data_IF_032335465982
#
_entry.id   IF_032335465982
#
_cell.length_a   1.000
_cell.length_b   1.000
_cell.length_c   1.000
_cell.angle_alpha   90.00
_cell.angle_beta   90.00
_cell.angle_gamma   90.00
#
_symmetry.space_group_name_H-M   'P 1'
#
loop_
_entity.id
_entity.type
_entity.pdbx_description
1 polymer ?
#
# COMPACT_ATOMS: atom_id res chain seq x y z
N UNK A 1 22.50 0.78 -10.99
CA UNK A 1 23.52 1.24 -9.81
C UNK A 1 22.80 1.36 -8.81
N UNK A 2 22.12 0.42 -7.96
CA UNK A 2 21.52 0.44 -7.09
C UNK A 2 21.83 0.84 -5.52
N UNK A 3 20.88 0.85 -4.45
CA UNK A 3 21.73 1.62 -3.51
C UNK A 3 22.59 0.29 -2.76
N UNK A 4 22.05 -0.50 -3.04
CA UNK A 4 22.80 -1.85 -2.30
C UNK A 4 24.77 -1.67 -2.66
N UNK A 5 25.07 -1.32 -3.79
CA UNK A 5 26.22 -0.48 -4.44
C UNK A 5 27.07 0.65 -3.80
N UNK A 6 26.00 1.30 -3.11
CA UNK A 6 26.47 2.53 -2.28
C UNK A 6 27.27 2.74 -1.48
N UNK A 7 28.60 3.17 -1.21
CA UNK A 7 29.44 3.16 -0.08
C UNK A 7 29.14 3.91 1.22
N UNK A 8 29.48 3.72 2.36
CA UNK A 8 29.19 4.98 3.70
C UNK A 8 27.91 5.13 3.73
N UNK A 9 27.46 5.55 5.02
CA UNK A 9 26.76 5.22 5.98
C UNK A 9 25.08 5.26 5.18
N UNK A 10 24.34 6.17 4.04
CA UNK A 10 23.25 5.90 4.09
C UNK A 10 23.03 4.96 2.78
N UNK A 11 24.29 4.39 2.67
CA UNK A 11 24.15 2.82 2.00
C UNK A 11 24.13 2.00 2.60
N UNK A 12 24.65 1.46 3.78
CA UNK A 12 24.85 0.53 5.18
C UNK A 12 23.25 0.77 5.84
N UNK A 13 22.71 2.12 5.83
CA UNK A 13 21.12 2.34 6.15
C UNK A 13 20.26 1.93 5.55
N UNK A 14 20.36 2.15 4.21
CA UNK A 14 19.50 1.38 3.20
C UNK A 14 19.62 -0.26 3.31
N UNK A 15 20.47 -0.88 2.71
CA UNK A 15 20.84 -2.35 3.17
C UNK A 15 19.80 -3.28 4.60
N UNK A 16 20.77 -2.40 5.61
CA UNK A 16 19.82 -2.63 6.93
C UNK A 16 18.27 -2.86 7.12
N UNK A 17 17.61 -1.29 5.88
CA UNK A 17 16.13 -1.19 6.00
C UNK A 17 15.73 -1.84 5.01
N UNK A 18 16.17 -2.26 4.04
CA UNK A 18 15.77 -3.40 2.93
C UNK A 18 15.45 -5.02 3.56
N UNK A 19 16.61 -5.45 4.17
CA UNK A 19 16.93 -7.20 5.10
C UNK A 19 15.74 -6.88 5.79
N UNK A 20 15.31 -5.92 7.07
CA UNK A 20 14.82 -5.86 8.58
C UNK A 20 12.93 -5.86 7.24
N UNK A 21 13.02 -4.46 6.26
CA UNK A 21 11.45 -4.86 5.48
C UNK A 21 11.28 -6.66 4.38
N UNK A 22 11.95 -7.04 4.29
CA UNK A 22 11.66 -8.14 3.88
C UNK A 22 12.16 -9.25 4.80
N UNK A 23 12.41 -9.23 5.60
CA UNK A 23 12.52 -10.05 6.92
C UNK A 23 11.29 -10.30 7.67
N UNK A 24 10.76 -9.31 7.97
CA UNK A 24 9.31 -8.74 9.12
C UNK A 24 8.44 -7.97 8.48
N UNK A 25 8.37 -7.44 7.08
CA UNK A 25 7.59 -6.31 6.67
C UNK A 25 8.37 -5.22 7.02
N UNK A 26 7.66 -3.99 6.27
CA UNK A 26 7.65 -2.38 6.62
C UNK A 26 7.34 -2.37 7.93
N UNK A 27 6.14 -2.41 8.42
CA UNK A 27 4.89 -1.92 9.09
C UNK A 27 5.36 -2.50 10.72
N UNK A 28 6.31 -3.72 10.68
CA UNK A 28 6.46 -4.45 12.03
C UNK A 28 8.20 -3.66 12.10
N UNK A 29 8.48 -3.47 11.29
CA UNK A 29 9.83 -2.57 11.22
C UNK A 29 9.80 -1.54 11.80
N UNK A 30 11.02 -0.92 13.12
CA UNK A 30 11.08 0.50 13.49
C UNK A 30 12.49 0.83 13.58
N UNK A 31 12.34 2.33 12.92
CA UNK A 31 13.88 2.96 13.12
C UNK A 31 14.99 2.40 14.38
N UNK A 32 14.33 1.84 15.34
CA UNK A 32 14.87 1.60 16.54
C UNK A 32 15.57 0.23 16.06
N UNK A 33 15.01 -0.67 15.46
CA UNK A 33 15.81 -1.90 15.11
C UNK A 33 16.53 -1.78 13.64
N UNK A 34 16.36 -0.80 12.96
CA UNK A 34 17.47 -0.63 12.12
C UNK A 34 18.75 -0.06 12.55
N UNK A 35 18.99 0.98 13.89
CA UNK A 35 19.59 1.53 14.49
C UNK A 35 20.46 0.67 14.76
N UNK A 36 20.06 -0.55 15.70
CA UNK A 36 20.28 -1.60 16.49
C UNK A 36 21.47 -2.57 15.77
N UNK A 37 20.76 -2.72 14.23
CA UNK A 37 21.13 -3.52 13.48
C UNK A 37 22.76 -3.27 12.94
N UNK A 38 22.85 -1.89 12.89
CA UNK A 38 24.17 -0.87 12.39
C UNK A 38 25.20 -0.46 13.21
N UNK A 39 24.64 -0.73 14.77
CA UNK A 39 25.77 0.10 15.72
C UNK A 39 25.26 1.22 15.75
N UNK A 40 24.12 2.06 15.32
CA UNK A 40 23.85 3.34 15.29
C UNK A 40 23.20 3.83 16.30
N UNK A 41 22.78 5.37 16.42
CA UNK A 41 21.71 5.85 17.24
C UNK A 41 20.46 5.94 16.43
N UNK A 42 19.22 6.38 16.45
CA UNK A 42 18.42 6.66 16.01
C UNK A 42 18.50 7.82 15.55
N UNK A 43 18.97 8.49 16.25
CA UNK A 43 19.30 9.86 16.06
C UNK A 43 19.92 9.90 14.31
N UNK A 44 21.26 9.38 14.79
CA UNK A 44 21.90 9.41 13.29
C UNK A 44 21.54 8.57 12.06
N UNK A 45 20.02 7.54 12.58
CA UNK A 45 19.33 7.05 11.13
C UNK A 45 18.40 8.62 10.94
N UNK A 46 17.75 9.04 11.69
CA UNK A 46 16.91 10.31 11.03
C UNK A 46 17.14 11.12 10.55
N UNK A 47 19.03 11.74 10.78
CA UNK A 47 19.90 12.98 10.05
C UNK A 47 19.57 12.14 8.49
N UNK A 48 20.24 10.90 8.17
CA UNK A 48 20.15 10.83 6.74
C UNK A 48 18.59 10.40 6.28
N UNK A 49 17.70 10.25 7.08
CA UNK A 49 16.46 9.59 6.58
C UNK A 49 15.36 10.57 7.60
N UNK A 50 14.42 11.04 7.19
CA UNK A 50 13.70 11.71 8.57
C UNK A 50 12.59 10.94 9.02
N UNK A 51 11.84 10.22 8.48
CA UNK A 51 10.51 9.18 8.93
C UNK A 51 11.11 7.61 7.74
N UNK A 52 10.49 6.56 8.53
CA UNK A 52 10.30 5.38 7.79
C UNK A 52 10.15 5.73 6.69
N UNK A 53 9.20 5.87 6.01
CA UNK A 53 8.98 6.55 4.98
C UNK A 53 9.99 6.99 3.82
N UNK A 54 10.37 7.58 4.71
CA UNK A 54 12.00 8.07 3.69
C UNK A 54 13.21 7.00 3.12
N UNK A 55 12.53 5.88 4.12
CA UNK A 55 14.00 5.16 4.09
C UNK A 55 13.06 4.26 2.42
N UNK A 56 11.99 3.83 2.37
CA UNK A 56 11.17 3.22 1.60
C UNK A 56 10.92 3.96 0.37
N UNK A 57 11.07 5.02 0.28
CA UNK A 57 11.17 6.13 -0.94
C UNK A 57 12.45 5.66 -1.69
N UNK A 58 13.32 6.13 -0.59
CA UNK A 58 14.57 5.99 -1.56
C UNK A 58 15.61 4.15 -1.58
N UNK A 59 14.92 3.33 -1.12
CA UNK A 59 14.88 2.03 -1.89
C UNK A 59 14.28 1.93 -3.42
N UNK A 60 12.90 2.51 -3.20
CA UNK A 60 12.27 2.62 -4.75
C UNK A 60 12.69 3.66 -5.17
N UNK A 61 13.47 4.59 -5.10
CA UNK A 61 13.85 5.61 -6.26
C UNK A 61 15.16 4.88 -7.25
N UNK A 62 15.51 4.13 -7.34
CA UNK A 62 16.07 3.03 -8.66
C UNK A 62 15.47 2.57 -9.59
N UNK A 63 14.67 1.66 -8.93
CA UNK A 63 13.56 1.05 -9.74
C UNK A 63 12.86 2.28 -10.13
N UNK A 64 11.98 3.07 -9.86
CA UNK A 64 11.52 4.46 -9.87
C UNK A 64 12.02 5.10 -10.98
N UNK A 65 12.93 5.85 -10.99
CA UNK A 65 13.64 6.16 -12.00
C UNK A 65 14.39 5.88 -13.11
N UNK A 66 14.49 4.02 -13.11
CA UNK A 66 14.89 3.56 -14.17
C UNK A 66 13.58 3.31 -15.07
N UNK A 67 12.56 2.49 -14.40
CA UNK A 67 11.15 2.68 -15.51
C UNK A 67 10.70 4.29 -15.77
N UNK A 68 11.22 5.40 -15.45
CA UNK A 68 10.50 6.75 -15.69
C UNK A 68 11.77 7.19 -16.57
N UNK A 69 13.23 6.72 -17.09
CA UNK A 69 13.95 6.72 -18.09
C UNK A 69 13.35 5.69 -19.63
N UNK A 70 13.10 4.60 -19.36
CA UNK A 70 12.89 3.93 -20.02
C UNK A 70 11.36 3.98 -20.63
N UNK A 71 10.17 4.27 -19.86
CA UNK A 71 9.11 5.16 -20.64
C UNK A 71 9.54 6.30 -21.62
N UNK A 72 9.71 7.36 -20.77
CA UNK A 72 10.43 8.03 -21.52
C UNK A 72 11.18 7.94 -23.10
N UNK A 73 12.44 7.08 -23.11
CA UNK A 73 12.80 6.47 -24.29
C UNK A 73 12.21 5.92 -25.06
N UNK A 74 11.18 5.12 -24.50
CA UNK A 74 10.20 4.52 -25.52
C UNK A 74 9.14 5.07 -26.03
N UNK A 75 8.84 6.73 -25.54
CA UNK A 75 8.28 7.59 -25.71
C UNK A 75 8.69 8.22 -27.03
N UNK A 76 9.97 8.32 -26.91
CA UNK A 76 10.55 9.16 -28.02
C UNK A 76 10.85 8.02 -29.06
N UNK A 77 10.37 6.92 -29.54
CA UNK A 77 10.08 6.48 -30.43
C UNK A 77 8.97 6.30 -31.26
N UNK A 78 9.56 5.71 -32.96
CA UNK A 78 8.27 5.63 -33.60
C UNK A 78 7.46 3.95 -33.20
N UNK A 79 5.91 4.47 -32.81
CA UNK A 79 5.02 3.64 -32.51
C UNK A 79 5.18 2.06 -33.20
N UNK A 80 5.76 2.02 -34.56
CA UNK A 80 5.46 0.58 -34.47
C UNK A 80 7.00 -0.29 -33.70
N UNK A 81 8.12 0.37 -33.47
CA UNK A 81 9.27 0.46 -32.56
C UNK A 81 8.92 0.23 -30.81
N UNK A 82 7.96 1.22 -30.33
CA UNK A 82 8.23 1.48 -29.11
C UNK A 82 7.29 0.52 -28.59
N UNK A 83 6.23 0.38 -29.39
CA UNK A 83 5.16 -0.91 -28.18
C UNK A 83 6.40 -2.29 -27.88
N UNK A 84 7.03 -3.24 -28.63
CA UNK A 84 7.67 -4.47 -28.05
C UNK A 84 8.94 -3.66 -27.38
N UNK A 85 9.42 -3.06 -27.99
CA UNK A 85 10.93 -2.33 -27.44
C UNK A 85 10.39 -2.09 -25.37
N UNK A 86 9.37 -1.40 -25.50
CA UNK A 86 8.92 -1.13 -24.15
C UNK A 86 8.42 -2.42 -22.99
N UNK A 87 7.92 -2.81 -23.69
CA UNK A 87 7.72 -4.66 -23.04
C UNK A 87 9.27 -5.49 -22.45
N UNK A 88 10.08 -5.65 -23.92
CA UNK A 88 11.27 -6.10 -23.23
C UNK A 88 12.16 -5.62 -21.97
N UNK A 89 12.26 -4.20 -22.55
CA UNK A 89 12.71 -3.70 -21.33
C UNK A 89 12.13 -3.17 -20.09
N UNK A 90 10.84 -3.11 -20.15
CA UNK A 90 9.48 -3.37 -18.74
C UNK A 90 10.20 -4.65 -18.01
N UNK A 91 9.62 -5.87 -19.04
CA UNK A 91 10.39 -6.94 -18.14
C UNK A 91 11.51 -7.18 -17.73
N UNK A 92 12.18 -6.61 -18.12
CA UNK A 92 13.64 -6.54 -17.44
C UNK A 92 14.30 -6.12 -16.55
N UNK A 93 13.45 -4.55 -16.63
CA UNK A 93 13.88 -3.66 -15.04
C UNK A 93 12.67 -3.93 -14.01
N UNK A 94 11.75 -4.77 -14.25
CA UNK A 94 11.12 -5.42 -12.77
C UNK A 94 11.78 -6.63 -12.97
N UNK A 95 12.50 -7.32 -13.59
CA UNK A 95 13.64 -8.56 -12.83
C UNK A 95 14.54 -8.18 -12.16
N UNK A 96 15.54 -6.91 -12.80
CA UNK A 96 16.61 -6.25 -11.65
C UNK A 96 15.92 -5.88 -10.53
N UNK A 97 15.16 -5.04 -10.59
CA UNK A 97 14.88 -4.60 -9.02
C UNK A 97 13.40 -5.24 -8.90
N UNK A 98 13.72 -7.20 -8.64
CA UNK A 98 12.62 -8.02 -8.46
C UNK A 98 12.40 -7.70 -6.68
N UNK A 99 13.43 -7.84 -6.02
CA UNK A 99 13.56 -7.79 -4.45
C UNK A 99 13.22 -6.82 -4.40
N UNK A 100 13.67 -5.09 -4.19
CA UNK A 100 12.47 -4.00 -4.37
C UNK A 100 10.97 -3.97 -4.45
N UNK A 101 10.38 -4.92 -5.80
CA UNK A 101 9.32 -4.45 -5.78
C UNK A 101 8.73 -5.73 -5.26
N UNK A 102 9.13 -6.68 -5.05
CA UNK A 102 8.09 -7.63 -3.66
C UNK A 102 8.03 -6.77 -2.71
N UNK A 103 9.12 -6.46 -1.99
CA UNK A 103 8.58 -5.09 -0.75
C UNK A 103 7.82 -4.22 -0.95
N UNK A 104 8.12 -3.79 -2.16
CA UNK A 104 7.42 -2.34 -2.56
C UNK A 104 5.67 -3.32 -2.82
N UNK A 105 5.54 -4.61 -3.26
CA UNK A 105 4.08 -4.63 -4.17
C UNK A 105 2.57 -5.00 -2.64
N UNK A 106 3.66 -5.47 -1.60
CA UNK A 106 2.98 -5.77 -0.25
C UNK A 106 2.70 -4.67 0.73
N UNK A 107 3.83 -3.64 0.64
CA UNK A 107 3.63 -2.83 1.47
C UNK A 107 3.31 -1.14 0.89
N UNK A 108 2.78 -1.22 -0.43
CA UNK A 108 2.70 0.26 -1.22
C UNK A 108 1.46 0.66 -0.82
N UNK A 109 0.10 -0.37 -0.26
CA UNK A 109 -1.15 -0.04 0.00
C UNK A 109 -1.11 0.11 1.31
N UNK A 110 0.04 0.92 2.02
CA UNK A 110 0.38 1.43 3.10
C UNK A 110 1.07 2.06 3.38
N UNK A 111 1.64 2.64 1.92
CA UNK A 111 2.59 3.62 2.00
C UNK A 111 1.68 4.72 2.13
N UNK A 112 1.83 5.96 2.77
CA UNK A 112 1.02 7.03 2.55
C UNK A 112 1.02 7.41 0.96
N UNK A 113 0.11 8.38 0.98
CA UNK A 113 -0.40 8.67 -0.83
C UNK A 113 0.47 9.72 -1.48
N UNK A 114 1.52 9.75 -1.73
CA UNK A 114 2.84 11.12 -1.78
C UNK A 114 3.32 10.33 -3.54
N UNK A 115 4.60 10.97 -3.73
CA UNK A 115 5.04 11.56 -4.53
C UNK A 115 5.20 10.17 -5.33
N UNK A 116 6.08 8.89 -4.84
CA UNK A 116 6.30 7.50 -4.73
C UNK A 116 5.24 7.23 -5.62
N UNK A 117 4.25 6.93 -5.31
CA UNK A 117 2.61 6.07 -5.93
C UNK A 117 2.17 7.01 -6.87
N UNK A 118 2.11 8.37 -6.85
CA UNK A 118 1.81 9.09 -8.42
C UNK A 118 2.85 8.93 -9.44
N UNK A 119 4.09 9.02 -9.04
CA UNK A 119 4.91 8.57 -10.27
C UNK A 119 4.98 7.05 -10.66
N UNK A 120 4.53 6.35 -9.65
CA UNK A 120 4.25 4.91 -10.42
C UNK A 120 2.78 4.73 -10.87
N UNK A 121 1.77 5.42 -10.39
CA UNK A 121 0.64 5.60 -11.46
C UNK A 121 0.93 6.41 -13.08
N UNK A 122 1.41 7.24 -12.72
CA UNK A 122 1.88 8.18 -14.05
C UNK A 122 3.10 7.21 -15.08
N UNK A 123 4.06 6.72 -14.97
CA UNK A 123 4.65 5.27 -15.57
C UNK A 123 4.14 4.42 -15.82
N UNK A 124 2.88 3.88 -15.28
CA UNK A 124 2.18 2.60 -15.87
C UNK A 124 1.25 3.38 -16.78
N UNK A 125 0.51 4.47 -16.37
CA UNK A 125 -0.68 5.38 -17.35
C UNK A 125 0.34 5.43 -18.56
N UNK A 126 1.32 6.35 -19.04
CA UNK A 126 2.28 6.51 -20.01
C UNK A 126 2.55 4.71 -20.70
N UNK A 127 3.00 4.00 -20.20
CA UNK A 127 3.30 2.81 -20.49
C UNK A 127 2.24 2.29 -21.53
N UNK A 128 1.04 2.21 -20.95
CA UNK A 128 -0.22 1.80 -21.36
C UNK A 128 -0.90 2.74 -22.65
N UNK A 129 -0.49 4.03 -22.69
CA UNK A 129 -0.52 4.88 -23.68
C UNK A 129 0.33 4.62 -24.73
N UNK A 130 1.55 4.04 -25.12
CA UNK A 130 2.66 3.93 -25.66
C UNK A 130 2.16 2.38 -26.10
N UNK A 131 2.37 1.46 -25.26
CA UNK A 131 1.65 0.21 -25.90
C UNK A 131 0.52 -0.06 -26.44
N UNK A 132 -0.65 0.57 -26.28
CA UNK A 132 -2.07 0.65 -26.96
C UNK A 132 -1.42 1.50 -28.38
N UNK A 133 -0.82 2.46 -28.30
CA UNK A 133 -0.41 3.19 -29.53
C UNK A 133 -1.67 3.90 -29.84
N UNK A 134 -1.39 5.61 -31.27
CA UNK A 134 -2.53 6.60 -31.35
C UNK A 134 -3.32 6.47 -32.03
N UNK A 135 -3.93 4.90 -32.44
CA UNK A 135 -4.80 4.82 -33.13
C UNK A 135 -5.71 3.48 -32.38
N UNK A 136 -5.24 3.11 -31.22
CA UNK A 136 -5.78 2.26 -30.27
C UNK A 136 -7.50 2.31 -30.25
N UNK A 137 -7.93 1.03 -30.33
CA UNK A 137 -9.60 0.29 -29.88
C UNK A 137 -9.62 0.63 -28.28
N UNK A 138 -11.15 0.32 -28.09
CA UNK A 138 -11.21 0.15 -26.54
C UNK A 138 -10.18 -1.06 -26.07
N UNK A 139 -10.34 -2.02 -27.01
CA UNK A 139 -9.91 -3.37 -27.10
C UNK A 139 -7.98 -3.28 -26.59
N UNK A 140 -7.70 -2.39 -27.53
CA UNK A 140 -6.48 -3.18 -27.97
C UNK A 140 -5.61 -1.37 -26.06
N UNK A 141 -7.00 -0.77 -25.66
CA UNK A 141 -6.37 -0.35 -24.79
C UNK A 141 -6.52 -0.98 -23.65
N UNK A 142 -7.76 -1.77 -23.45
CA UNK A 142 -7.85 -2.74 -22.41
C UNK A 142 -6.88 -3.94 -22.05
N UNK A 143 -6.40 -4.28 -23.50
CA UNK A 143 -5.20 -5.35 -23.22
C UNK A 143 -3.87 -4.63 -23.12
N UNK A 144 -3.38 -3.53 -23.80
CA UNK A 144 -2.23 -2.86 -23.06
C UNK A 144 -1.95 -2.89 -21.39
N UNK A 145 -3.54 -2.08 -20.65
CA UNK A 145 -3.13 -1.91 -19.12
C UNK A 145 -3.25 -3.67 -18.83
N UNK A 146 -4.01 -4.71 -19.81
CA UNK A 146 -3.50 -5.86 -19.08
C UNK A 146 -2.09 -6.03 -19.15
N UNK A 147 -1.28 -6.02 -20.18
CA UNK A 147 -0.07 -6.47 -20.23
C UNK A 147 0.66 -6.08 -19.44
N UNK A 148 0.29 -4.55 -19.05
CA UNK A 148 1.64 -3.72 -17.79
C UNK A 148 1.23 -4.66 -16.82
N UNK A 149 0.02 -4.63 -16.16
CA UNK A 149 -0.20 -5.46 -15.49
C UNK A 149 0.60 -6.34 -15.22
N UNK A 150 0.01 -7.29 -16.05
CA UNK A 150 0.40 -8.81 -15.83
C UNK A 150 2.00 -8.96 -15.95
N UNK A 151 2.74 -7.95 -16.00
CA UNK A 151 4.42 -7.93 -16.04
C UNK A 151 5.03 -7.55 -14.27
N UNK A 152 4.10 -7.13 -13.55
CA UNK A 152 4.43 -7.20 -11.77
C UNK A 152 4.18 -8.83 -10.99
N UNK A 153 3.34 -8.81 -10.92
CA UNK A 153 2.77 -10.74 -10.04
C UNK A 153 3.85 -11.83 -10.57
N UNK A 154 4.51 -11.66 -12.11
CA UNK A 154 5.24 -13.26 -11.91
C UNK A 154 6.46 -12.78 -11.03
N UNK A 155 6.85 -11.93 -10.82
CA UNK A 155 8.16 -11.42 -10.39
C UNK A 155 8.17 -11.56 -9.41
N UNK A 156 6.99 -11.10 -8.59
CA UNK A 156 6.91 -10.88 -6.75
C UNK A 156 6.59 -12.32 -6.72
N UNK A 157 5.49 -13.83 -7.12
CA UNK A 157 4.98 -14.63 -6.52
C UNK A 157 5.80 -15.69 -7.26
N UNK A 158 6.77 -15.81 -8.08
CA UNK A 158 7.25 -16.94 -8.95
C UNK A 158 8.65 -16.27 -8.69
N UNK A 159 8.89 -15.99 -7.36
CA UNK A 159 10.74 -15.94 -7.17
C UNK A 159 11.60 -17.29 -7.02
N UNK A 160 11.12 -18.09 -7.05
CA UNK A 160 12.25 -19.14 -7.09
C UNK A 160 12.13 -19.33 -8.79
N UNK A 161 11.61 -19.12 -9.73
CA UNK A 161 11.84 -19.49 -10.78
C UNK A 161 13.19 -18.87 -11.73
N UNK A 162 14.45 -18.84 -12.55
CA UNK A 162 15.16 -18.50 -12.92
C UNK A 162 14.54 -17.14 -14.08
N UNK A 163 15.16 -16.04 -13.85
CA UNK A 163 14.79 -14.78 -14.35
C UNK A 163 15.17 -14.93 -15.59
N UNK A 164 15.71 -15.64 -16.41
CA UNK A 164 15.48 -15.92 -17.92
C UNK A 164 14.48 -16.70 -18.35
N UNK A 165 14.02 -17.63 -17.60
CA UNK A 165 13.27 -18.26 -17.46
C UNK A 165 11.52 -17.42 -17.34
N UNK A 166 11.76 -16.96 -16.69
CA UNK A 166 10.33 -16.28 -15.68
C UNK A 166 10.11 -14.91 -17.11
N UNK A 167 11.63 -14.31 -18.08
CA UNK A 167 11.33 -13.04 -18.66
C UNK A 167 10.80 -14.22 -20.43
N UNK A 168 10.91 -15.33 -20.59
CA UNK A 168 10.41 -15.68 -21.51
C UNK A 168 8.88 -16.43 -21.74
N UNK A 169 8.76 -16.86 -20.34
CA UNK A 169 7.23 -16.80 -19.99
C UNK A 169 6.31 -15.75 -20.12
N UNK A 170 6.50 -14.68 -19.21
CA UNK A 170 6.13 -13.42 -19.39
C UNK A 170 5.94 -12.55 -20.61
N UNK A 171 6.82 -12.93 -21.51
CA UNK A 171 6.80 -12.44 -23.22
C UNK A 171 5.95 -13.28 -23.96
N UNK A 172 6.14 -14.09 -23.98
CA UNK A 172 5.06 -15.32 -24.20
C UNK A 172 3.33 -15.10 -24.03
N UNK A 173 3.24 -15.21 -22.37
CA UNK A 173 2.39 -14.58 -22.17
C UNK A 173 1.08 -13.52 -22.75
N UNK A 174 2.44 -11.93 -22.74
CA UNK A 174 2.13 -11.15 -23.28
C UNK A 174 1.98 -10.94 -24.59
N UNK A 175 2.32 -11.89 -25.64
CA UNK A 175 2.21 -11.94 -26.91
C UNK A 175 0.80 -12.66 -27.43
N UNK A 176 0.78 -13.23 -26.62
CA UNK A 176 -0.48 -13.91 -26.64
C UNK A 176 -1.55 -13.17 -26.36
N UNK A 177 -1.59 -12.47 -25.33
CA UNK A 177 -2.58 -11.63 -24.66
C UNK A 177 -2.96 -10.40 -26.13
N UNK A 178 -1.56 -9.69 -26.50
CA UNK A 178 -1.62 -8.48 -27.45
C UNK A 178 -1.99 -9.13 -29.35
N UNK A 179 -1.52 -10.48 -29.65
CA UNK A 179 -2.28 -10.93 -30.79
C UNK A 179 -3.17 -10.79 -31.05
N UNK A 180 -3.76 -10.04 -32.57
CA UNK A 180 -4.98 -10.03 -33.24
C UNK A 180 -5.69 -11.09 -33.22
N UNK A 181 -6.93 -11.63 -32.07
CA UNK A 181 -7.91 -12.47 -31.78
C UNK A 181 -9.06 -11.94 -33.35
N UNK A 182 -9.82 -12.63 -33.96
CA UNK A 182 -10.39 -12.17 -35.11
C UNK A 182 -11.58 -11.20 -34.73
N UNK A 183 -12.21 -10.23 -35.57
CA UNK A 183 -12.80 -9.14 -35.18
C UNK A 183 -14.02 -9.33 -34.64
N UNK A 184 -14.12 -8.56 -33.03
CA UNK A 184 -15.61 -8.72 -32.95
C UNK A 184 -15.46 -6.90 -31.96
N UNK A 185 -15.42 -6.13 -33.52
CA UNK A 185 -16.22 -4.90 -33.31
C UNK A 185 -17.65 -4.35 -33.10
N UNK A 186 -18.51 -5.86 -33.21
CA UNK A 186 -19.86 -6.22 -33.53
C UNK A 186 -20.74 -6.11 -32.04
N UNK A 187 -20.44 -6.25 -31.19
CA UNK A 187 -20.95 -6.42 -30.25
C UNK A 187 -21.41 -5.35 -29.21
N UNK A 188 -21.07 -4.20 -30.00
CA UNK A 188 -21.45 -2.80 -28.92
C UNK A 188 -21.22 -1.79 -30.04
N UNK A 189 -22.50 -1.59 -31.13
CA UNK A 189 -23.01 -0.76 -31.30
C UNK A 189 -23.76 0.68 -30.40
N UNK A 190 -23.26 1.52 -29.85
CA UNK A 190 -24.31 2.86 -29.29
C UNK A 190 -25.42 3.28 -29.83
N UNK A 191 -26.40 3.68 -29.19
CA UNK A 191 -27.53 3.94 -29.36
C UNK A 191 -27.81 5.41 -30.12
N UNK A 192 -26.82 5.57 -31.13
CA UNK A 192 -26.70 7.27 -31.75
C UNK A 192 -27.15 7.09 -33.58
N UNK A 193 -28.03 6.67 -33.60
CA UNK A 193 -28.49 6.42 -35.43
C UNK A 193 -29.83 6.06 -35.81
N UNK A 194 -30.88 6.65 -35.28
CA UNK A 194 -32.03 7.42 -35.97
C UNK A 194 -32.98 8.18 -35.14
N UNK A 195 -32.87 9.31 -35.23
CA UNK A 195 -34.14 9.95 -34.27
C UNK A 195 -35.53 10.44 -35.12
N UNK A 196 -35.88 9.15 -36.33
CA UNK A 196 -36.84 9.36 -37.20
C UNK A 196 -38.36 8.62 -36.48
N UNK A 197 -38.77 9.79 -35.70
CA UNK A 197 -40.45 9.34 -35.88
C UNK A 197 -41.39 8.76 -36.05
N UNK A 198 -41.15 7.96 -34.41
CA UNK A 198 -42.44 7.58 -33.66
C UNK A 198 -43.28 7.69 -32.92
N UNK A 199 -44.62 7.63 -32.56
CA UNK A 199 -45.47 8.38 -31.63
C UNK A 199 -45.27 7.69 -29.85
N UNK A 200 -45.79 8.23 -29.02
CA UNK A 200 -45.70 7.83 -27.82
C UNK A 200 -46.97 6.63 -27.63
N UNK A 201 -46.90 5.84 -27.11
CA UNK A 201 -47.86 5.71 -25.94
C UNK A 201 -47.09 4.35 -24.75
N UNK A 202 -48.09 4.22 -23.87
CA UNK A 202 -47.35 4.04 -22.41
C UNK A 202 -48.31 2.67 -21.72
N UNK A 203 -47.92 1.65 -21.93
CA UNK A 203 -48.33 0.53 -20.87
C UNK A 203 -47.60 0.34 -19.93
N UNK A 204 -47.64 -0.26 -18.78
CA UNK A 204 -46.83 -0.81 -17.86
C UNK A 204 -46.78 -2.01 -17.81
N UNK A 205 -45.63 -2.71 -17.80
CA UNK A 205 -45.50 -4.02 -17.99
C UNK A 205 -45.49 -4.83 -16.25
N UNK A 206 -45.57 -5.36 -15.68
CA UNK A 206 -45.78 -6.54 -14.39
C UNK A 206 -44.25 -6.81 -14.01
N UNK A 207 -43.44 -6.76 -13.39
CA UNK A 207 -42.59 -7.55 -12.74
C UNK A 207 -42.74 -8.82 -12.62
N UNK A 208 -41.83 -9.83 -12.71
CA UNK A 208 -41.89 -11.28 -12.43
C UNK A 208 -42.23 -12.06 -11.07
N UNK A 209 -42.71 -12.46 -10.77
CA UNK A 209 -43.21 -13.59 -9.28
C UNK A 209 -42.06 -14.47 -8.99
N UNK A 210 -41.61 -14.32 -7.82
CA UNK A 210 -40.86 -15.38 -7.04
C UNK A 210 -42.09 -16.69 -6.97
N UNK A 211 -41.24 -18.04 -7.15
CA UNK A 211 -41.94 -19.19 -6.58
C UNK A 211 -40.94 -19.46 -5.50
N UNK A 212 -41.92 -20.50 -4.80
CA UNK A 212 -41.20 -21.18 -3.71
C UNK A 212 -41.44 -21.97 -3.37
N UNK A 213 -40.85 -22.88 -3.05
CA UNK A 213 -41.52 -24.46 -2.50
C UNK A 213 -41.70 -25.64 -3.81
N UNK A 214 -41.14 -26.72 -3.31
CA UNK A 214 -41.09 -27.79 -2.19
C UNK A 214 -40.74 -29.29 -2.28
N UNK A 215 -40.45 -29.71 -1.70
CA UNK A 215 -40.65 -31.53 -1.17
C UNK A 215 -40.10 -32.58 -2.18
N UNK A 216 -38.88 -33.25 -1.95
CA UNK A 216 -39.00 -34.29 -1.16
C UNK A 216 -39.70 -35.76 -2.07
N UNK A 217 -38.92 -36.43 -2.22
CA UNK A 217 -38.67 -37.66 -1.10
C UNK A 217 -37.45 -38.85 -1.47
N UNK A 218 -36.53 -39.35 -0.63
CA UNK A 218 -36.26 -40.63 -0.92
C UNK A 218 -35.82 -41.31 -1.64
N UNK A 219 -34.44 -42.45 -2.25
CA UNK A 219 -33.82 -43.00 -0.99
C UNK A 219 -33.21 -44.21 -1.78
N UNK A 220 -31.90 -45.01 -1.63
CA UNK A 220 -30.66 -45.47 -0.54
C UNK A 220 -30.05 -45.21 -1.39
N UNK A 221 -28.44 -45.55 -0.82
CA UNK A 221 -27.68 -46.75 -1.60
C UNK A 221 -25.92 -47.05 -0.63
N UNK A 222 -26.04 -47.05 0.50
CA UNK A 222 -24.31 -47.39 1.22
C UNK A 222 -23.66 -48.09 0.54
N UNK A 223 -22.46 -48.45 0.19
CA UNK A 223 -21.14 -49.38 0.36
C UNK A 223 -19.96 -48.66 0.92
N UNK A 224 -18.94 -49.20 1.62
CA UNK A 224 -17.83 -49.00 2.51
C UNK A 224 -16.47 -49.75 1.94
N UNK A 225 -15.39 -48.77 1.92
CA UNK A 225 -13.81 -49.12 2.07
C UNK A 225 -13.18 -47.64 2.75
N UNK A 226 -12.85 -47.43 3.21
CA UNK A 226 -11.81 -47.91 4.62
C UNK A 226 -10.70 -48.98 4.45
N UNK A 227 -9.61 -48.74 4.25
CA UNK A 227 -8.27 -48.60 4.61
C UNK A 227 -7.57 -47.15 4.85
N UNK A 228 -6.81 -46.79 5.62
CA UNK A 228 -6.18 -47.81 6.94
C UNK A 228 -4.68 -47.72 7.51
N UNK A 229 -4.10 -46.61 7.51
CA UNK A 229 -2.90 -47.01 8.24
C UNK A 229 -2.79 -45.38 9.18
N UNK A 230 -1.92 -45.88 10.13
CA UNK A 230 -1.18 -44.74 11.23
C UNK A 230 -0.06 -44.67 11.50
N UNK A 231 1.05 -43.86 12.09
CA UNK A 231 2.33 -44.34 12.69
C UNK A 231 2.35 -42.74 13.40
N UNK A 232 2.10 -42.77 15.09
CA UNK A 232 2.66 -42.13 16.30
C UNK A 232 4.37 -41.61 16.33
N UNK A 233 4.40 -40.78 16.86
CA UNK A 233 6.02 -40.32 17.73
C UNK A 233 6.32 -39.16 18.12
N UNK A 234 6.03 -38.92 19.25
CA UNK A 234 7.08 -37.82 20.47
C UNK A 234 7.45 -36.75 19.60
N UNK A 235 6.65 -35.10 20.84
CA UNK A 235 6.48 -35.24 21.92
C UNK A 235 8.46 -34.91 22.53
N UNK A 236 8.74 -33.50 22.59
CA UNK A 236 9.48 -32.66 23.56
C UNK A 236 9.00 -31.34 23.30
N UNK A 237 8.81 -30.29 24.73
CA UNK A 237 8.67 -30.69 26.38
C UNK A 237 9.79 -29.48 26.60
N UNK A 238 9.89 -28.45 27.04
CA UNK A 238 10.88 -27.43 27.36
C UNK A 238 10.74 -26.14 27.12
N UNK A 239 10.35 -24.85 27.74
CA UNK A 239 9.52 -24.92 29.43
C UNK A 239 10.85 -24.56 29.88
N UNK A 240 10.90 -23.14 30.30
CA UNK A 240 11.56 -22.69 30.75
C UNK A 240 10.55 -20.93 31.66
N UNK A 241 10.59 -20.94 32.50
CA UNK A 241 10.08 -19.81 33.24
C UNK A 241 10.57 -19.20 34.45
N UNK A 242 10.76 -17.87 35.07
CA UNK A 242 10.80 -17.33 36.09
C UNK A 242 11.64 -17.71 36.99
N UNK A 243 12.91 -16.43 37.30
CA UNK A 243 13.28 -16.21 38.81
C UNK A 243 13.30 -14.80 38.43
N UNK A 244 13.31 -14.38 39.90
CA UNK A 244 13.38 -12.73 40.27
C UNK A 244 14.47 -12.51 40.97
N UNK A 245 14.43 -11.22 42.33
CA UNK A 245 15.80 -10.29 42.60
C UNK A 245 16.68 -9.64 41.96
N UNK A 246 17.30 -8.67 42.35
CA UNK A 246 16.70 -8.26 43.43
C UNK A 246 17.20 -6.45 43.63
N UNK A 247 17.22 -5.58 44.67
CA UNK A 247 17.56 -4.08 45.30
C UNK A 247 18.84 -3.87 45.32
N UNK A 248 19.10 -3.04 44.78
CA UNK A 248 19.83 -1.31 45.35
C UNK A 248 19.44 -0.35 44.18
N UNK A 249 18.99 0.91 45.07
CA UNK A 249 19.11 1.76 46.07
C UNK A 249 20.49 2.34 46.72
N UNK A 250 20.83 3.46 46.02
CA UNK A 250 21.62 4.40 46.36
C UNK A 250 21.22 5.82 46.20
N UNK A 251 20.82 6.61 47.65
CA UNK A 251 21.10 8.38 47.87
C UNK A 251 22.07 8.63 48.46
N UNK A 252 22.28 9.72 48.49
CA UNK A 252 23.44 10.43 49.14
C UNK A 252 24.01 11.82 48.85
N UNK A 253 22.93 12.57 49.94
CA UNK A 253 23.52 14.15 50.06
C UNK A 253 24.43 15.25 48.92
N UNK A 254 24.24 16.39 49.80
CA UNK A 254 24.83 17.42 49.39
C UNK A 254 25.85 17.73 50.43
N UNK A 255 26.43 18.74 51.25
CA UNK A 255 25.19 20.20 50.50
C UNK A 255 26.76 21.45 49.41
N UNK A 256 26.57 22.31 49.55
CA UNK A 256 27.55 22.94 49.00
C UNK A 256 27.10 25.28 49.19
N UNK A 257 26.41 25.72 49.82
CA UNK A 257 26.08 27.01 49.98
C UNK A 257 25.77 27.79 49.14
N UNK A 258 25.78 29.51 49.21
CA UNK A 258 24.72 30.34 48.51
C UNK A 258 25.35 31.63 47.82
N UNK A 259 24.70 32.63 47.31
CA UNK A 259 24.71 33.88 46.67
C UNK A 259 24.79 33.75 45.32
N UNK A 260 23.46 34.82 45.08
CA UNK A 260 22.87 35.98 45.39
C UNK A 260 22.17 36.62 44.60
N UNK A 261 21.12 37.75 44.99
CA UNK A 261 20.92 38.28 44.00
C UNK A 261 19.20 38.54 43.37
N UNK A 262 18.41 38.54 43.50
CA UNK A 262 16.94 39.47 43.14
C UNK A 262 16.56 39.29 41.43
N UNK A 263 15.54 38.98 41.48
CA UNK A 263 14.16 39.23 40.64
C UNK A 263 13.11 39.20 41.07
N UNK A 264 11.97 40.23 40.61
CA UNK A 264 10.70 40.59 41.34
C UNK A 264 9.67 39.15 40.61
N UNK A 265 9.08 39.02 41.40
CA UNK A 265 7.60 37.84 40.69
C UNK A 265 6.64 38.48 40.80
N UNK A 266 6.89 38.71 39.23
CA UNK A 266 5.52 39.14 38.20
C UNK A 266 4.59 37.95 38.59
N UNK A 267 3.23 38.07 39.21
CA UNK A 267 2.33 36.68 39.05
C UNK A 267 2.01 36.51 37.63
N UNK A 268 3.08 36.31 36.15
CA UNK A 268 1.82 36.02 35.10
C UNK A 268 0.52 35.60 35.19
N UNK A 269 -0.39 35.63 35.18
CA UNK A 269 -2.20 34.60 34.98
C UNK A 269 -1.44 33.77 33.76
N UNK A 270 -1.37 32.74 34.34
CA UNK A 270 -1.15 31.48 33.53
C UNK A 270 -2.91 31.23 32.28
N UNK A 271 -1.91 31.97 31.00
CA UNK A 271 -3.19 31.23 30.17
C UNK A 271 -3.71 29.94 30.31
N UNK A 272 -5.15 29.53 29.90
CA UNK A 272 -5.20 28.74 29.66
C UNK A 272 -4.96 28.20 28.84
N UNK A 273 -3.84 26.54 28.85
CA UNK A 273 -3.16 25.53 28.03
C UNK A 273 -4.56 25.15 27.16
N UNK A 274 -4.50 25.22 25.84
CA UNK A 274 -5.41 24.79 24.64
C UNK A 274 -5.49 23.22 24.95
N UNK A 275 -7.18 22.57 25.12
CA UNK A 275 -7.70 21.52 25.66
C UNK A 275 -7.00 20.19 25.21
N UNK A 276 -6.55 19.49 25.74
CA UNK A 276 -5.86 18.25 25.01
C UNK A 276 -6.88 17.25 24.93
N UNK A 277 -8.54 17.32 25.67
CA UNK A 277 -9.37 16.45 25.09
C UNK A 277 -10.28 17.36 24.63
N UNK A 278 -11.35 17.02 23.30
CA UNK A 278 -12.49 17.75 22.76
C UNK A 278 -13.55 17.26 24.14
N UNK A 279 -14.37 17.83 24.08
CA UNK A 279 -15.81 17.08 24.57
C UNK A 279 -16.72 16.31 23.90
N UNK A 280 -17.73 15.53 24.47
CA UNK A 280 -18.38 15.06 23.43
C UNK A 280 -19.33 16.21 22.73
N UNK A 281 -19.74 17.20 22.90
CA UNK A 281 -20.16 18.13 22.29
C UNK A 281 -19.81 18.54 21.43
N UNK A 282 -18.19 19.32 21.54
CA UNK A 282 -17.65 19.68 20.05
C UNK A 282 -17.26 18.70 19.17
N UNK A 283 -16.97 17.08 19.75
CA UNK A 283 -17.18 15.84 18.55
C UNK A 283 -18.20 15.77 17.83
N UNK A 284 -19.48 15.97 18.49
CA UNK A 284 -20.76 16.04 17.72
C UNK A 284 -20.99 17.45 17.05
N UNK A 285 -20.07 18.43 17.22
CA UNK A 285 -20.48 19.29 16.43
C UNK A 285 -19.27 19.25 15.37
N UNK A 286 -18.03 19.09 15.20
CA UNK A 286 -17.42 18.65 14.16
C UNK A 286 -17.87 17.58 13.70
N UNK A 287 -18.39 16.30 13.97
CA UNK A 287 -18.79 14.86 13.12
C UNK A 287 -19.74 15.61 11.64
N UNK A 288 -20.82 16.36 12.56
CA UNK A 288 -21.75 17.25 11.35
C UNK A 288 -21.55 18.02 10.70
N UNK A 289 -20.14 18.81 11.05
CA UNK A 289 -19.41 19.73 9.96
C UNK A 289 -18.68 19.25 8.78
N UNK A 290 -18.26 18.01 9.19
CA UNK A 290 -16.91 17.03 8.49
C UNK A 290 -18.09 16.30 7.29
N UNK A 291 -19.30 15.61 8.07
CA UNK A 291 -19.99 14.74 7.59
C UNK A 291 -21.59 15.76 6.13
N UNK A 292 -21.52 17.04 6.42
CA UNK A 292 -22.00 18.36 5.50
C UNK A 292 -20.89 18.26 4.59
N UNK A 293 -19.66 18.27 4.41
CA UNK A 293 -18.58 18.23 3.54
C UNK A 293 -18.46 20.00 3.21
N UNK A 294 -18.98 21.06 4.24
CA UNK A 294 -19.00 22.05 4.18
C UNK A 294 -18.14 23.20 5.22
N UNK A 295 -17.25 22.29 5.49
CA UNK A 295 -16.08 23.23 6.17
C UNK A 295 -14.41 21.80 5.64
N UNK A 296 -13.38 22.83 5.58
CA UNK A 296 -12.20 22.04 5.28
C UNK A 296 -11.90 21.36 6.97
N UNK A 297 -10.81 20.66 7.34
CA UNK A 297 -10.10 20.03 8.51
C UNK A 297 -9.56 21.12 9.02
N UNK A 298 -9.13 22.52 8.73
CA UNK A 298 -8.52 23.01 9.57
C UNK A 298 -9.69 24.03 9.78
N UNK A 299 -10.75 24.33 9.28
CA UNK A 299 -11.36 25.32 9.50
C UNK A 299 -12.57 24.50 11.11
N UNK A 300 -12.64 23.00 10.63
CA UNK A 300 -12.82 22.33 11.83
C UNK A 300 -12.10 22.35 13.07
N UNK A 301 -10.81 22.30 12.44
CA UNK A 301 -10.11 22.11 13.88
C UNK A 301 -9.70 23.61 14.88
N UNK A 302 -10.33 24.52 13.99
CA UNK A 302 -9.93 26.08 14.21
C UNK A 302 -11.18 26.63 15.06
N UNK A 303 -12.42 25.66 14.74
CA UNK A 303 -13.91 26.32 15.55
C UNK A 303 -13.98 25.17 16.50
N UNK A 304 -13.28 24.00 16.69
CA UNK A 304 -13.38 23.07 17.47
C UNK A 304 -12.11 23.41 18.59
N UNK A 305 -11.41 24.30 18.49
CA UNK A 305 -10.45 24.86 19.27
C UNK A 305 -8.66 24.00 19.35
N UNK A 306 -9.30 23.07 19.03
CA UNK A 306 -8.21 21.58 18.86
C UNK A 306 -7.32 21.73 17.51
N UNK A 307 -6.46 20.78 17.48
CA UNK A 307 -4.90 20.43 16.47
C UNK A 307 -6.13 19.67 15.24
N UNK A 308 -5.03 19.53 14.18
CA UNK A 308 -5.60 18.85 12.88
C UNK A 308 -5.12 17.31 13.72
N UNK A 309 -4.57 16.84 14.18
CA UNK A 309 -3.93 15.75 14.82
C UNK A 309 -4.48 15.28 15.93
N UNK A 310 -5.05 16.32 16.75
CA UNK A 310 -6.37 16.04 18.10
C UNK A 310 -7.59 15.59 16.80
N UNK A 311 -8.03 16.29 16.33
CA UNK A 311 -9.25 16.10 15.10
C UNK A 311 -9.50 14.69 14.94
N UNK A 312 -8.48 14.49 13.78
CA UNK A 312 -8.20 13.00 12.90
C UNK A 312 -8.22 12.10 14.26
N UNK A 313 -7.49 11.76 15.29
CA UNK A 313 -7.47 11.16 16.72
C UNK A 313 -9.10 10.61 17.14
N UNK A 314 -9.99 11.91 17.22
CA UNK A 314 -11.42 10.94 17.28
C UNK A 314 -11.86 10.90 16.39
N UNK A 315 -12.06 11.70 15.09
CA UNK A 315 -12.81 10.99 13.83
C UNK A 315 -12.65 9.30 13.61
N UNK A 316 -11.34 9.15 13.34
CA UNK A 316 -10.93 7.64 12.87
C UNK A 316 -11.18 6.57 14.44
N UNK A 317 -10.74 7.16 15.23
CA UNK A 317 -11.05 6.02 16.92
C UNK A 317 -12.40 5.50 16.84
N UNK A 318 -13.43 6.29 15.89
CA UNK A 318 -14.68 5.85 15.77
C UNK A 318 -15.21 4.48 14.99
N UNK A 319 -14.71 4.33 13.82
CA UNK A 319 -14.75 2.59 13.07
C UNK A 319 -14.27 2.06 13.64
N UNK A 320 -14.03 1.84 14.69
CA UNK A 320 -13.27 0.22 15.84
C UNK A 320 -14.03 0.23 16.85
N UNK A 321 -14.82 0.38 17.22
CA UNK A 321 -15.44 0.18 18.47
C UNK A 321 -17.29 -0.36 18.33
N UNK A 322 -17.89 -0.29 17.03
CA UNK A 322 -19.12 -0.48 16.95
C UNK A 322 -19.42 -1.60 16.73
N UNK A 323 -18.68 -2.78 17.14
CA UNK A 323 -19.22 -4.31 17.48
C UNK A 323 -19.07 -4.75 18.46
N UNK A 324 -19.23 -4.49 19.28
CA UNK A 324 -19.69 -5.38 21.00
C UNK A 324 -20.70 -4.16 21.21
N UNK A 325 -22.32 -4.67 22.00
CA UNK A 325 -23.10 -4.91 22.52
C UNK A 325 -24.48 -4.21 21.30
N UNK A 326 -24.82 -4.89 20.42
CA UNK A 326 -26.49 -4.99 20.12
C UNK A 326 -26.32 -6.44 19.91
#
# INVERSE_FOLDING_TARGET
>A
MTWAETDGTRGRILRAAFDLFAEQGYQRTSLRQIAERLELTKAAILYHFPSKGHLLTALAEPMVGDLEKLVDAAGALPPEQARWRLLEDWVDTMLEHRGPLGMLLHDLALVDQGSTYHRLVRIAMRANEILAGPRASRRDRVRAVQAIAMCSDPVVFLMEVPAPVLRADMLDGVRRLLADAPGDDSCLGGPDGDAGRAAVDAGPTPAPAVRTGGGSTLDDGSTRARTGTAVDGAAASGGNGAVVDGDAAFGGDGPGRVDGAAGAVRVGRRRPGRPRSMSPEQLSAARRMHETGSHSIDEIAAACGVSRATLYRYLNSSGNNETVLS
#
